data_IF_865887074053
#
_entry.id   IF_865887074053
#
_cell.length_a   1.000
_cell.length_b   1.000
_cell.length_c   1.000
_cell.angle_alpha   90.00
_cell.angle_beta   90.00
_cell.angle_gamma   90.00
#
_symmetry.space_group_name_H-M   'P 1'
#
loop_
_entity.id
_entity.type
_entity.pdbx_description
1 polymer ?
#
# COMPACT_ATOMS: atom_id res chain seq x y z
N UNK A 1 -7.38 -17.91 -8.97
CA UNK A 1 -6.02 -19.07 -8.82
C UNK A 1 -5.68 -19.54 -7.15
N UNK A 2 -7.35 -19.72 -6.64
CA UNK A 2 -7.54 -20.24 -5.48
C UNK A 2 -7.03 -21.56 -5.11
N UNK A 3 -7.27 -22.46 -6.02
CA UNK A 3 -6.80 -23.52 -5.81
C UNK A 3 -5.41 -24.55 -6.78
N UNK A 4 -4.47 -23.91 -6.77
CA UNK A 4 -3.04 -24.31 -6.95
C UNK A 4 -2.56 -25.02 -6.01
N UNK A 5 -1.98 -26.21 -6.69
CA UNK A 5 -1.30 -26.51 -5.16
C UNK A 5 0.25 -26.66 -5.83
N UNK A 6 1.41 -25.95 -5.42
CA UNK A 6 2.69 -25.75 -5.68
C UNK A 6 3.17 -26.75 -5.04
N UNK A 7 3.49 -27.27 -4.24
CA UNK A 7 4.41 -28.64 -4.07
C UNK A 7 5.46 -28.90 -5.12
N UNK A 8 5.37 -29.07 -5.93
CA UNK A 8 6.35 -28.92 -6.89
C UNK A 8 7.20 -28.15 -7.44
N UNK A 9 7.20 -26.87 -7.61
CA UNK A 9 7.36 -25.43 -7.77
C UNK A 9 8.77 -25.71 -7.05
N UNK A 10 10.47 -24.84 -7.23
CA UNK A 10 11.21 -24.47 -6.76
C UNK A 10 10.61 -23.30 -5.80
N UNK A 11 11.16 -23.16 -4.85
CA UNK A 11 10.75 -21.72 -3.52
C UNK A 11 10.88 -20.59 -4.20
N UNK A 12 11.72 -20.37 -5.07
CA UNK A 12 11.68 -18.86 -5.68
C UNK A 12 10.55 -18.58 -6.38
N UNK A 13 9.85 -19.65 -7.72
CA UNK A 13 8.80 -19.32 -8.70
C UNK A 13 7.34 -19.89 -7.48
N UNK A 14 7.49 -20.37 -6.36
CA UNK A 14 6.80 -19.83 -5.64
C UNK A 14 6.52 -18.42 -4.98
N UNK A 15 7.75 -18.21 -4.14
CA UNK A 15 7.69 -17.02 -3.87
C UNK A 15 6.79 -15.80 -4.93
N UNK A 16 7.36 -15.75 -6.08
CA UNK A 16 7.07 -14.91 -7.10
C UNK A 16 5.39 -14.72 -7.52
N UNK A 17 4.72 -16.05 -7.48
CA UNK A 17 3.77 -16.09 -7.99
C UNK A 17 2.85 -16.12 -6.58
N UNK A 18 2.91 -15.78 -5.26
CA UNK A 18 3.04 -15.26 -4.20
C UNK A 18 2.50 -13.86 -4.52
N UNK A 19 3.87 -13.91 -4.92
CA UNK A 19 3.60 -12.04 -4.76
C UNK A 19 2.75 -11.40 -6.42
N UNK A 20 2.74 -12.30 -7.29
CA UNK A 20 1.79 -11.51 -8.14
C UNK A 20 0.17 -12.01 -8.14
N UNK A 21 0.23 -12.26 -7.16
CA UNK A 21 -1.14 -12.52 -6.63
C UNK A 21 -1.75 -11.30 -6.17
N UNK A 22 -0.71 -10.27 -5.39
CA UNK A 22 -1.23 -9.33 -4.95
C UNK A 22 -1.59 -8.14 -6.27
N UNK A 23 -1.65 -8.78 -7.79
CA UNK A 23 -1.64 -7.28 -8.25
C UNK A 23 -2.89 -7.59 -9.26
N UNK A 24 -3.42 -7.02 -9.70
CA UNK A 24 -4.59 -7.30 -11.04
C UNK A 24 -3.39 -6.97 -11.99
N UNK A 25 -3.52 -8.03 -13.05
CA UNK A 25 -2.74 -8.02 -14.52
C UNK A 25 -3.86 -7.95 -15.57
N UNK A 26 -3.37 -6.75 -16.57
CA UNK A 26 -4.28 -6.61 -17.88
C UNK A 26 -3.13 -6.72 -19.06
N UNK A 27 -3.04 -7.58 -19.96
CA UNK A 27 -2.92 -6.99 -21.46
C UNK A 27 -3.19 -6.42 -22.29
N UNK A 28 -2.33 -5.54 -22.54
CA UNK A 28 -3.08 -3.86 -23.56
C UNK A 28 -3.18 -4.73 -24.92
N UNK A 29 -4.02 -4.36 -25.64
CA UNK A 29 -4.53 -4.70 -27.02
C UNK A 29 -3.06 -4.30 -27.72
N UNK A 30 -1.91 -5.17 -28.23
CA UNK A 30 -0.41 -5.21 -28.57
C UNK A 30 -1.01 -5.70 -29.72
N UNK A 31 0.34 -5.15 -30.88
CA UNK A 31 0.50 -6.24 -32.08
C UNK A 31 0.46 -8.05 -31.95
N UNK A 32 0.07 -8.60 -32.64
CA UNK A 32 0.18 -10.20 -32.66
C UNK A 32 1.46 -10.48 -32.62
N UNK A 33 2.23 -10.75 -31.81
CA UNK A 33 3.16 -11.94 -32.12
C UNK A 33 3.45 -13.34 -31.92
N UNK A 34 4.30 -13.98 -32.07
CA UNK A 34 4.56 -15.61 -31.67
C UNK A 34 4.34 -15.79 -30.69
N UNK A 35 4.79 -15.22 -29.94
CA UNK A 35 4.29 -15.60 -28.35
C UNK A 35 2.63 -16.02 -28.09
N UNK A 36 1.92 -15.98 -28.79
CA UNK A 36 0.67 -16.62 -29.31
C UNK A 36 0.50 -17.83 -29.17
N UNK A 37 1.71 -18.73 -29.73
CA UNK A 37 1.74 -20.06 -29.77
C UNK A 37 1.86 -20.73 -28.39
N UNK A 38 2.55 -19.91 -27.80
CA UNK A 38 3.28 -20.57 -26.27
C UNK A 38 2.24 -20.03 -25.16
N UNK A 39 1.48 -19.39 -25.44
CA UNK A 39 0.31 -19.02 -24.33
C UNK A 39 -0.25 -20.05 -23.89
N UNK A 40 -0.19 -20.16 -22.31
CA UNK A 40 -0.52 -21.58 -21.71
C UNK A 40 -2.06 -21.79 -22.20
N UNK A 41 -2.78 -22.80 -22.14
CA UNK A 41 -3.97 -23.14 -22.23
C UNK A 41 -4.81 -22.79 -21.13
N UNK A 42 -3.79 -23.35 -19.64
CA UNK A 42 -4.42 -23.46 -18.75
C UNK A 42 -4.26 -21.90 -17.57
N UNK A 43 -5.44 -21.63 -16.76
CA UNK A 43 -5.30 -20.32 -15.83
C UNK A 43 -5.05 -19.09 -16.78
N UNK A 44 -5.39 -19.20 -18.40
CA UNK A 44 -5.06 -17.93 -19.04
C UNK A 44 -6.43 -16.85 -18.90
N UNK A 45 -6.03 -16.13 -19.26
CA UNK A 45 -7.80 -14.93 -18.91
C UNK A 45 -7.72 -14.35 -20.70
N UNK A 46 -6.67 -14.45 -21.10
CA UNK A 46 -6.51 -14.12 -22.58
C UNK A 46 -7.57 -14.91 -23.52
N UNK A 47 -7.51 -16.20 -22.86
CA UNK A 47 -8.08 -17.64 -23.28
C UNK A 47 -9.11 -18.25 -22.23
N UNK A 48 -10.19 -17.78 -22.31
CA UNK A 48 -11.31 -18.41 -20.93
C UNK A 48 -11.65 -19.55 -22.10
N UNK A 49 -11.29 -20.52 -21.65
CA UNK A 49 -11.61 -21.73 -22.54
C UNK A 49 -12.45 -22.64 -20.86
N UNK A 50 -13.43 -22.69 -20.84
CA UNK A 50 -14.80 -22.82 -19.49
C UNK A 50 -14.27 -24.19 -19.79
N UNK A 51 -14.28 -25.28 -20.33
CA UNK A 51 -14.30 -26.44 -20.54
C UNK A 51 -12.80 -27.15 -19.81
N UNK A 52 -12.01 -25.91 -19.55
CA UNK A 52 -10.90 -26.38 -18.86
C UNK A 52 -10.50 -26.19 -17.15
N UNK A 53 -11.74 -25.82 -16.85
CA UNK A 53 -12.21 -25.23 -15.56
C UNK A 53 -12.12 -26.71 -14.98
N UNK A 54 -12.38 -27.66 -15.52
CA UNK A 54 -12.53 -28.88 -14.82
C UNK A 54 -11.15 -29.30 -14.93
N UNK A 55 -11.09 -29.81 -13.11
CA UNK A 55 -9.94 -30.41 -12.91
C UNK A 55 -9.12 -31.76 -13.81
N UNK A 56 -10.32 -32.76 -14.13
CA UNK A 56 -10.30 -33.75 -14.77
C UNK A 56 -9.38 -34.16 -15.98
N UNK A 57 -10.17 -32.56 -16.49
CA UNK A 57 -9.91 -31.98 -18.12
C UNK A 57 -8.41 -31.98 -18.09
N UNK A 58 -8.24 -31.09 -17.24
CA UNK A 58 -6.63 -30.41 -17.12
C UNK A 58 -5.75 -31.53 -16.78
N UNK A 59 -5.80 -32.22 -15.82
CA UNK A 59 -5.19 -33.45 -15.65
C UNK A 59 -4.84 -34.31 -16.69
N UNK A 60 -5.58 -34.90 -17.44
CA UNK A 60 -5.68 -35.63 -18.45
C UNK A 60 -4.43 -34.81 -19.59
N UNK A 61 -5.01 -33.55 -20.13
CA UNK A 61 -4.30 -33.14 -21.00
C UNK A 61 -3.04 -32.80 -20.53
N UNK A 62 -2.43 -32.61 -19.14
CA UNK A 62 -1.25 -32.16 -18.27
C UNK A 62 -0.57 -33.74 -18.72
N UNK A 63 -1.17 -34.75 -18.22
CA UNK A 63 -0.48 -35.97 -18.75
C UNK A 63 0.00 -36.50 -19.96
N UNK A 64 -0.85 -35.48 -20.93
CA UNK A 64 -0.47 -35.95 -22.03
C UNK A 64 0.45 -34.98 -22.93
N UNK A 65 1.20 -34.20 -22.14
CA UNK A 65 1.92 -32.87 -22.26
C UNK A 65 1.65 -31.57 -23.09
N UNK A 66 0.07 -31.55 -23.41
CA UNK A 66 -0.45 -30.87 -24.01
C UNK A 66 -0.67 -29.31 -22.80
N UNK A 67 -0.27 -28.28 -23.07
CA UNK A 67 -0.20 -27.36 -21.99
C UNK A 67 -0.56 -25.98 -22.58
N UNK A 68 0.64 -25.41 -23.44
CA UNK A 68 -0.18 -24.65 -24.60
C UNK A 68 -0.81 -24.67 -25.97
N UNK A 69 -0.58 -23.58 -26.53
CA UNK A 69 -2.00 -23.47 -27.59
C UNK A 69 -1.42 -24.17 -29.15
N UNK A 70 -0.34 -23.93 -28.51
CA UNK A 70 1.41 -24.84 -30.18
C UNK A 70 1.09 -26.48 -29.83
N UNK A 71 0.83 -26.78 -28.85
CA UNK A 71 0.38 -28.08 -28.86
C UNK A 71 -0.83 -28.86 -29.29
N UNK A 72 -1.64 -28.18 -29.70
CA UNK A 72 -3.17 -28.23 -30.43
C UNK A 72 -3.12 -27.53 -32.04
N UNK A 73 -1.97 -27.81 -32.46
CA UNK A 73 -1.76 -27.37 -33.72
C UNK A 73 -0.27 -28.36 -34.20
N UNK A 74 -0.73 -28.46 -35.59
CA UNK A 74 -0.05 -29.03 -36.60
C UNK A 74 0.06 -28.81 -37.92
N UNK A 75 0.95 -28.68 -39.13
CA UNK A 75 1.35 -28.25 -40.37
C UNK A 75 0.46 -27.40 -40.70
N UNK A 76 0.56 -26.03 -39.57
CA UNK A 76 -0.13 -24.85 -39.71
C UNK A 76 -2.08 -24.58 -39.47
N UNK A 77 -2.06 -26.26 -38.65
CA UNK A 77 -3.91 -26.33 -38.75
C UNK A 77 -3.88 -26.77 -37.44
N UNK A 78 -5.42 -26.73 -37.20
CA UNK A 78 -5.93 -27.16 -35.90
C UNK A 78 -5.72 -29.08 -35.73
N UNK A 79 -5.34 -29.59 -34.75
CA UNK A 79 -5.49 -30.95 -34.85
C UNK A 79 -7.31 -31.03 -34.74
N UNK A 80 -7.70 -32.05 -35.30
CA UNK A 80 -8.88 -32.79 -34.85
C UNK A 80 -8.82 -33.14 -34.12
N UNK A 81 -10.22 -33.44 -33.63
CA UNK A 81 -10.85 -33.45 -32.18
C UNK A 81 -10.31 -35.37 -31.48
N UNK A 82 -10.35 -36.19 -32.81
CA UNK A 82 -10.23 -37.52 -32.39
C UNK A 82 -8.34 -37.71 -32.48
N UNK A 83 -7.63 -36.68 -32.78
CA UNK A 83 -6.48 -36.61 -32.66
C UNK A 83 -6.08 -36.76 -30.94
N UNK A 84 -7.06 -35.35 -30.87
CA UNK A 84 -6.51 -34.51 -29.62
C UNK A 84 -6.89 -35.56 -28.65
N UNK A 85 -8.07 -36.56 -28.79
CA UNK A 85 -8.79 -37.83 -27.83
C UNK A 85 -7.84 -38.63 -27.82
N UNK A 86 -7.54 -39.19 -28.64
CA UNK A 86 -6.31 -40.03 -29.04
C UNK A 86 -5.02 -40.27 -27.71
N UNK A 87 -4.72 -38.26 -28.59
CA UNK A 87 -3.41 -38.38 -27.87
C UNK A 87 -3.86 -38.10 -26.23
N UNK A 88 -4.77 -37.83 -25.65
CA UNK A 88 -5.10 -37.75 -23.90
C UNK A 88 -5.82 -38.92 -23.62
N UNK A 89 -6.22 -39.72 -24.28
CA UNK A 89 -6.57 -41.39 -24.12
C UNK A 89 -8.47 -41.00 -23.74
N UNK A 90 -8.89 -40.34 -24.12
CA UNK A 90 -10.48 -39.33 -23.29
C UNK A 90 -10.62 -40.89 -24.63
N UNK A 91 -11.98 -41.53 -24.21
CA UNK A 91 -13.48 -42.46 -24.59
C UNK A 91 -13.66 -41.04 -25.41
N UNK A 92 -14.30 -39.70 -24.81
CA UNK A 92 -15.46 -39.34 -25.65
C UNK A 92 -14.58 -38.13 -26.41
N UNK A 93 -15.01 -38.20 -27.46
CA UNK A 93 -13.96 -37.03 -28.99
C UNK A 93 -14.77 -35.52 -28.41
N UNK A 94 -16.32 -35.71 -28.05
CA UNK A 94 -17.13 -33.80 -27.67
C UNK A 94 -16.72 -33.73 -26.78
N UNK A 95 -15.73 -34.20 -25.77
CA UNK A 95 -14.50 -33.06 -24.77
C UNK A 95 -13.73 -32.10 -25.48
N UNK A 96 -12.89 -33.07 -26.11
CA UNK A 96 -11.75 -32.15 -27.59
C UNK A 96 -12.60 -31.94 -28.36
N UNK A 97 -13.57 -31.84 -29.04
CA UNK A 97 -14.29 -31.03 -30.03
C UNK A 97 -14.34 -29.30 -29.13
N UNK A 98 -14.86 -29.53 -27.57
CA UNK A 98 -15.37 -28.59 -27.23
C UNK A 98 -14.34 -27.75 -27.12
N UNK A 99 -13.98 -28.49 -26.53
CA UNK A 99 -12.45 -27.36 -26.48
C UNK A 99 -11.54 -26.31 -27.49
N UNK A 100 -11.72 -27.41 -28.56
CA UNK A 100 -11.20 -26.51 -29.90
C UNK A 100 -12.39 -25.40 -30.33
N UNK A 101 -13.26 -25.79 -30.05
CA UNK A 101 -14.02 -25.01 -30.40
C UNK A 101 -14.12 -23.49 -29.48
N UNK A 102 -14.45 -23.76 -27.97
CA UNK A 102 -13.88 -22.55 -27.01
C UNK A 102 -12.75 -21.58 -27.08
N UNK A 103 -11.79 -22.88 -27.58
CA UNK A 103 -10.22 -22.16 -27.80
C UNK A 103 -10.40 -21.36 -29.29
N UNK A 104 -11.01 -21.84 -29.91
CA UNK A 104 -11.10 -21.13 -31.64
C UNK A 104 -12.09 -19.53 -31.46
N UNK A 105 -12.87 -20.10 -30.81
CA UNK A 105 -14.14 -18.91 -30.28
C UNK A 105 -13.04 -17.77 -29.37
N UNK A 106 -12.49 -18.18 -28.65
CA UNK A 106 -11.80 -17.09 -27.53
C UNK A 106 -10.82 -16.63 -28.86
N UNK A 107 -9.72 -17.04 -29.43
CA UNK A 107 -9.18 -16.05 -30.24
C UNK A 107 -9.14 -15.25 -30.69
N UNK A 108 -8.96 -13.94 -30.54
CA UNK A 108 -8.82 -12.95 -31.81
C UNK A 108 -9.00 -13.12 -33.15
N UNK A 109 -9.62 -11.78 -34.05
CA UNK A 109 -9.27 -12.39 -35.25
C UNK A 109 -7.95 -12.30 -35.74
N UNK A 110 -7.38 -11.15 -35.27
CA UNK A 110 -6.16 -10.54 -35.38
C UNK A 110 -4.74 -11.92 -35.14
N UNK A 111 -5.25 -12.74 -33.83
CA UNK A 111 -4.32 -13.58 -33.09
C UNK A 111 -4.63 -15.00 -34.44
N UNK A 112 -5.39 -15.20 -34.97
CA UNK A 112 -6.03 -16.16 -35.77
C UNK A 112 -5.09 -15.95 -36.55
N UNK A 113 -4.97 -14.83 -37.74
CA UNK A 113 -4.47 -14.66 -39.01
C UNK A 113 -2.95 -14.63 -38.65
N UNK A 114 -2.36 -14.34 -37.34
CA UNK A 114 -0.75 -14.13 -37.11
C UNK A 114 -0.41 -15.90 -37.36
N UNK A 115 -1.41 -16.38 -36.33
CA UNK A 115 -1.05 -18.09 -36.01
C UNK A 115 -1.10 -18.95 -37.32
N UNK A 116 -1.31 -18.50 -38.66
CA UNK A 116 -1.89 -19.16 -40.16
C UNK A 116 -0.42 -18.50 -40.38
N UNK A 117 0.54 -17.94 -40.30
CA UNK A 117 1.73 -18.05 -40.79
C UNK A 117 3.01 -18.93 -40.37
N UNK A 118 2.48 -19.81 -39.79
CA UNK A 118 3.16 -20.56 -39.04
C UNK A 118 2.58 -21.96 -39.36
N UNK A 119 3.81 -22.38 -40.12
CA UNK A 119 3.25 -24.38 -40.27
C UNK A 119 4.35 -24.99 -39.15
N UNK A 120 5.00 -24.79 -38.48
CA UNK A 120 5.60 -25.24 -37.07
C UNK A 120 4.90 -25.47 -36.05
N UNK A 121 5.02 -26.82 -35.62
CA UNK A 121 3.63 -26.42 -34.27
C UNK A 121 3.72 -25.57 -33.23
N UNK A 122 5.12 -25.71 -33.10
CA UNK A 122 5.88 -24.57 -31.82
C UNK A 122 7.12 -23.73 -32.57
N UNK A 123 7.05 -22.66 -33.28
CA UNK A 123 8.01 -22.37 -33.95
C UNK A 123 8.83 -21.76 -32.59
N UNK A 124 10.46 -21.72 -32.78
CA UNK A 124 11.02 -20.87 -31.87
C UNK A 124 10.79 -19.35 -31.92
N UNK A 125 10.29 -19.11 -30.90
CA UNK A 125 10.12 -17.45 -30.20
C UNK A 125 11.67 -16.84 -30.70
N UNK A 126 10.93 -16.33 -31.55
CA UNK A 126 12.13 -15.15 -32.76
C UNK A 126 11.43 -13.29 -32.04
N UNK A 127 12.33 -13.39 -31.67
CA UNK A 127 12.69 -11.75 -30.21
C UNK A 127 11.34 -10.86 -30.62
N UNK A 128 10.35 -10.93 -31.11
CA UNK A 128 8.84 -10.44 -31.56
C UNK A 128 8.82 -9.70 -29.70
N UNK A 129 7.99 -8.67 -29.83
CA UNK A 129 7.88 -7.78 -28.14
C UNK A 129 7.06 -8.84 -27.75
N UNK A 130 7.47 -9.09 -26.50
CA UNK A 130 6.10 -9.37 -25.38
C UNK A 130 5.23 -8.30 -24.93
N UNK A 131 3.90 -8.76 -25.27
CA UNK A 131 2.70 -8.17 -25.05
C UNK A 131 3.04 -6.96 -23.75
N UNK A 132 2.60 -5.78 -23.83
CA UNK A 132 3.26 -4.85 -22.75
C UNK A 132 1.70 -5.10 -21.47
N UNK A 133 2.51 -5.06 -20.29
CA UNK A 133 0.96 -5.87 -19.48
C UNK A 133 0.79 -4.77 -18.35
N UNK A 134 -0.27 -4.11 -18.34
CA UNK A 134 -0.63 -3.13 -16.63
C UNK A 134 -1.12 -3.89 -15.88
N UNK A 135 -0.59 -3.42 -14.83
CA UNK A 135 -0.65 -4.14 -13.07
C UNK A 135 -1.36 -3.27 -12.61
N UNK A 136 -2.29 -3.66 -11.48
CA UNK A 136 -3.13 -2.97 -10.88
C UNK A 136 -2.97 -3.23 -9.41
N UNK A 137 -3.08 -2.46 -8.47
CA UNK A 137 -3.78 -3.44 -6.66
C UNK A 137 -4.64 -4.70 -6.89
N UNK A 138 -4.52 -5.60 -6.92
CA UNK A 138 -5.41 -6.42 -6.26
C UNK A 138 -6.23 -6.17 -4.71
N UNK A 139 -7.49 -5.78 -5.11
CA UNK A 139 -8.41 -4.95 -3.84
C UNK A 139 -9.36 -5.95 -3.84
N UNK A 140 -9.85 -6.85 -4.73
CA UNK A 140 -11.58 -7.19 -4.31
C UNK A 140 -12.27 -6.44 -4.68
N UNK A 141 -13.25 -6.27 -3.72
CA UNK A 141 -14.13 -5.31 -3.55
C UNK A 141 -14.29 -4.42 -2.57
N UNK A 142 -13.06 -4.21 -2.46
CA UNK A 142 -12.47 -2.97 -0.84
C UNK A 142 -12.19 -1.59 -1.93
N UNK A 143 -13.12 -0.41 -1.15
CA UNK A 143 -13.66 0.26 -1.93
C UNK A 143 -12.44 1.88 -1.15
N UNK A 144 -11.87 2.61 -2.19
CA UNK A 144 -10.89 3.87 -1.68
C UNK A 144 -11.83 4.58 -0.45
N UNK A 145 -12.13 5.06 0.71
CA UNK A 145 -12.63 6.04 1.31
C UNK A 145 -11.59 6.56 1.53
N UNK A 146 -12.24 8.44 1.98
CA UNK A 146 -11.06 9.43 2.49
C UNK A 146 -11.05 9.36 3.51
N UNK A 147 -9.90 10.02 4.32
CA UNK A 147 -9.39 10.72 5.86
C UNK A 147 -9.29 8.72 6.43
N UNK A 148 -8.87 8.16 5.30
CA UNK A 148 -8.09 6.79 6.18
C UNK A 148 -6.78 6.71 5.68
N UNK A 149 -5.92 5.83 6.59
CA UNK A 149 -4.08 5.61 6.09
C UNK A 149 -3.89 4.52 4.84
N UNK A 150 -5.03 4.13 4.79
CA UNK A 150 -4.95 3.18 3.62
C UNK A 150 -5.72 3.78 2.39
N UNK A 151 -4.47 4.14 1.14
CA UNK A 151 -4.76 4.68 0.15
C UNK A 151 -3.78 4.57 -0.94
N UNK A 152 -4.17 3.87 -2.42
CA UNK A 152 -3.90 3.08 -3.54
C UNK A 152 -3.85 4.24 -4.93
N UNK A 153 -4.01 5.80 -4.02
CA UNK A 153 -4.07 6.88 -5.22
C UNK A 153 -2.60 7.23 -5.13
N UNK A 154 -1.43 6.51 -4.53
CA UNK A 154 0.03 7.05 -4.74
C UNK A 154 0.31 5.57 -4.07
N UNK A 155 1.93 5.19 -4.93
CA UNK A 155 1.93 5.31 -6.05
C UNK A 155 0.83 4.79 -7.07
N UNK A 156 0.48 5.17 -8.51
CA UNK A 156 -0.20 5.44 -9.14
C UNK A 156 0.92 3.50 -10.42
N UNK A 157 -0.33 2.76 -10.54
CA UNK A 157 0.29 1.70 -11.11
C UNK A 157 -0.30 2.12 -12.74
N UNK A 158 0.44 0.56 -13.35
CA UNK A 158 0.23 0.88 -15.08
C UNK A 158 0.68 -0.06 -15.90
N UNK A 159 1.77 0.34 -16.83
CA UNK A 159 2.66 -0.43 -17.35
C UNK A 159 3.70 -1.03 -16.69
N UNK A 160 3.76 -2.07 -16.53
CA UNK A 160 4.52 -2.81 -15.62
C UNK A 160 6.07 -2.26 -16.04
N UNK A 161 6.31 -2.23 -16.86
CA UNK A 161 7.87 -2.15 -17.86
C UNK A 161 8.02 -0.25 -16.79
N UNK A 162 7.51 0.16 -17.08
CA UNK A 162 7.61 1.49 -16.69
C UNK A 162 7.65 2.01 -14.67
N UNK A 163 7.27 0.93 -14.40
CA UNK A 163 6.97 0.84 -12.91
C UNK A 163 8.25 1.23 -11.93
N UNK A 164 8.41 1.90 -10.98
CA UNK A 164 9.61 1.48 -10.29
C UNK A 164 9.62 0.43 -8.96
N UNK A 165 10.40 0.07 -8.65
CA UNK A 165 10.58 -0.87 -7.56
C UNK A 165 10.21 -0.88 -6.60
N UNK A 166 10.40 0.71 -6.21
CA UNK A 166 9.95 1.02 -4.45
C UNK A 166 8.27 0.99 -5.01
N UNK A 167 7.09 1.23 -6.00
CA UNK A 167 5.90 1.70 -6.28
C UNK A 167 5.76 0.16 -5.83
N UNK A 168 6.21 -0.96 -6.66
CA UNK A 168 5.63 -2.50 -6.57
C UNK A 168 5.78 -2.48 -5.08
N UNK A 169 6.67 -2.58 -4.24
CA UNK A 169 7.21 -2.87 -3.11
C UNK A 169 5.57 -2.69 -2.10
N UNK A 170 5.38 -0.97 -2.29
CA UNK A 170 4.67 0.02 -1.39
C UNK A 170 3.34 -0.63 -1.75
N UNK A 171 2.62 -0.94 -2.77
CA UNK A 171 1.15 -1.80 -3.22
C UNK A 171 1.90 -3.19 -2.38
N UNK A 172 2.80 -4.18 -2.91
CA UNK A 172 2.56 -5.04 -2.01
C UNK A 172 2.28 -5.03 -0.30
N UNK A 173 3.06 -4.05 0.21
CA UNK A 173 2.69 -3.97 1.62
C UNK A 173 1.43 -3.82 1.68
N UNK A 174 0.88 -2.50 1.19
CA UNK A 174 -0.45 -2.17 1.16
C UNK A 174 -1.65 -3.21 1.48
N UNK A 175 -1.33 -4.43 0.41
CA UNK A 175 -2.58 -5.28 -0.31
C UNK A 175 -2.08 -6.26 0.83
N UNK A 176 -1.04 -6.69 1.22
CA UNK A 176 -0.70 -8.19 2.18
C UNK A 176 -1.28 -7.62 3.36
N UNK A 177 -1.01 -6.11 3.73
CA UNK A 177 -2.16 -5.56 5.10
C UNK A 177 -3.42 -4.69 4.91
N UNK A 178 -4.21 -5.15 3.68
CA UNK A 178 -5.07 -4.31 3.70
C UNK A 178 -6.61 -4.56 4.71
N UNK A 179 -6.79 -5.79 5.13
CA UNK A 179 -7.48 -6.19 6.53
C UNK A 179 -6.98 -5.39 7.56
N UNK A 180 -5.94 -5.15 7.70
CA UNK A 180 -5.52 -4.71 8.80
C UNK A 180 -5.67 -3.56 8.85
N UNK A 181 -5.78 -2.53 7.50
CA UNK A 181 -5.49 -0.79 7.69
C UNK A 181 -7.10 -0.40 7.13
N UNK A 182 -7.81 -0.88 6.43
CA UNK A 182 -9.03 -0.40 6.05
C UNK A 182 -9.88 0.18 6.68
N UNK A 183 -9.97 0.22 8.01
CA UNK A 183 -11.18 0.95 8.38
C UNK A 183 -10.11 1.58 9.57
N UNK A 184 -8.76 1.90 9.40
CA UNK A 184 -7.72 2.72 9.87
C UNK A 184 -7.89 4.00 9.51
N UNK A 185 -8.44 4.96 10.38
CA UNK A 185 -8.35 6.41 10.37
C UNK A 185 -7.20 7.37 10.16
N UNK A 186 -5.81 8.12 9.59
CA UNK A 186 -5.11 8.69 8.98
C UNK A 186 -4.72 9.29 10.48
N UNK A 187 -5.81 9.53 10.96
CA UNK A 187 -5.25 10.62 12.61
C UNK A 187 -6.29 9.95 13.63
N UNK A 188 -6.50 9.61 14.82
CA UNK A 188 -6.60 9.25 16.08
C UNK A 188 -7.67 11.14 16.18
N UNK A 189 -7.37 12.08 15.83
CA UNK A 189 -7.47 12.90 16.25
C UNK A 189 -8.93 13.91 15.90
N UNK A 190 -8.94 13.26 14.49
CA UNK A 190 -10.46 13.71 13.79
C UNK A 190 -11.77 13.82 14.72
N UNK A 191 -11.66 12.77 15.46
CA UNK A 191 -12.85 12.83 16.50
C UNK A 191 -12.87 14.03 17.16
N UNK A 192 -11.74 14.51 17.50
CA UNK A 192 -11.46 15.37 19.03
C UNK A 192 -11.59 16.69 17.94
N UNK A 193 -11.17 16.77 16.73
CA UNK A 193 -10.83 18.28 15.72
C UNK A 193 -11.74 18.55 14.76
N UNK A 194 -12.57 17.51 14.69
CA UNK A 194 -14.07 17.91 13.37
C UNK A 194 -13.60 17.26 12.25
N UNK A 195 -14.09 17.23 11.60
CA UNK A 195 -14.53 16.70 10.08
C UNK A 195 -13.32 17.37 8.84
N UNK A 196 -12.93 18.80 9.31
CA UNK A 196 -12.62 19.50 8.73
C UNK A 196 -11.49 19.41 8.56
N UNK A 197 -10.50 18.80 9.84
CA UNK A 197 -9.34 18.84 10.42
C UNK A 197 -8.44 17.91 9.91
N UNK A 198 -7.92 18.37 9.11
CA UNK A 198 -7.12 16.58 8.13
C UNK A 198 -5.28 17.10 8.35
N UNK A 199 -4.56 16.34 9.22
CA UNK A 199 -2.96 16.51 8.45
C UNK A 199 -2.65 16.43 7.13
N UNK A 200 -3.69 15.90 6.39
CA UNK A 200 -3.04 16.36 4.69
C UNK A 200 -2.48 17.54 4.53
N UNK A 201 -1.16 17.87 3.94
CA UNK A 201 -1.03 19.05 2.95
C UNK A 201 0.52 19.20 4.55
N UNK A 202 0.25 18.97 6.21
CA UNK A 202 0.91 19.52 6.71
C UNK A 202 2.19 18.53 7.09
N UNK A 203 2.23 17.06 6.57
CA UNK A 203 3.56 16.08 6.53
C UNK A 203 4.25 16.78 5.87
N UNK A 204 4.25 17.48 5.26
CA UNK A 204 5.69 18.51 3.93
C UNK A 204 6.50 19.38 5.11
N UNK A 205 5.84 19.60 6.46
CA UNK A 205 6.50 20.22 7.25
C UNK A 205 7.38 19.59 8.35
N UNK A 206 7.21 18.57 8.89
CA UNK A 206 7.66 17.94 9.79
C UNK A 206 8.91 17.53 10.37
N UNK A 207 9.69 17.48 8.64
CA UNK A 207 11.13 16.87 8.97
C UNK A 207 11.62 18.24 8.71
N UNK A 208 10.77 19.45 8.04
CA UNK A 208 11.64 20.13 7.09
C UNK A 208 12.55 21.10 8.24
N UNK A 209 13.99 21.55 7.98
CA UNK A 209 14.83 21.86 8.63
C UNK A 209 14.18 23.36 9.17
N UNK A 210 14.21 23.82 10.39
CA UNK A 210 16.08 23.08 11.59
C UNK A 210 15.18 22.16 12.42
N UNK A 211 14.15 21.18 11.85
CA UNK A 211 13.40 20.16 12.49
C UNK A 211 14.31 18.99 12.82
N UNK A 212 14.96 18.37 13.35
CA UNK A 212 15.89 17.38 13.73
C UNK A 212 14.57 15.90 13.86
N UNK A 213 15.01 15.01 13.32
CA UNK A 213 13.92 13.89 12.88
C UNK A 213 13.65 13.17 14.10
N UNK A 214 14.41 13.22 15.50
CA UNK A 214 13.76 12.91 16.62
C UNK A 214 12.69 13.81 17.14
N UNK A 215 12.75 15.17 16.54
CA UNK A 215 11.55 16.13 16.85
C UNK A 215 10.28 15.82 15.90
N UNK A 216 10.71 15.21 14.58
CA UNK A 216 9.68 15.23 13.79
C UNK A 216 9.16 13.97 13.62
N UNK A 217 9.94 12.83 14.33
CA UNK A 217 9.34 11.28 14.52
C UNK A 217 8.50 11.33 15.85
N UNK A 218 8.67 12.39 16.89
CA UNK A 218 7.30 12.75 17.51
C UNK A 218 6.47 13.35 17.26
N UNK A 219 6.16 13.95 16.64
CA UNK A 219 5.94 15.21 15.54
C UNK A 219 4.54 14.13 15.03
N UNK A 220 5.05 13.31 14.32
CA UNK A 220 4.67 12.02 13.58
C UNK A 220 3.83 10.69 14.00
N UNK A 221 4.49 10.92 15.76
CA UNK A 221 3.57 9.15 16.54
C UNK A 221 2.54 10.29 17.18
N UNK A 222 2.99 12.03 17.53
CA UNK A 222 1.41 12.64 18.19
C UNK A 222 0.15 12.76 17.04
N UNK A 223 0.83 13.15 15.94
CA UNK A 223 -0.48 12.94 15.11
C UNK A 223 -1.47 11.45 14.50
N UNK A 224 -0.12 10.59 14.57
CA UNK A 224 -1.01 9.07 14.56
C UNK A 224 -1.64 8.68 15.83
N UNK A 225 -1.54 9.07 17.15
CA UNK A 225 -1.56 8.54 18.15
C UNK A 225 -0.91 7.43 18.60
N UNK A 226 0.18 7.23 18.49
CA UNK A 226 0.93 6.22 18.78
C UNK A 226 2.05 6.45 19.78
N UNK A 227 1.48 6.96 20.68
CA UNK A 227 2.19 7.29 21.66
C UNK A 227 1.78 6.49 23.15
N UNK A 228 2.91 5.72 23.93
CA UNK A 228 2.42 4.72 25.24
C UNK A 228 2.37 5.60 26.52
N UNK A 229 0.34 6.19 26.04
CA UNK A 229 0.06 6.99 27.52
C UNK A 229 -0.30 5.98 28.48
N UNK A 230 -0.20 6.57 29.60
CA UNK A 230 -0.51 5.32 30.56
C UNK A 230 -1.98 4.67 30.27
N UNK A 231 -3.08 5.67 29.98
CA UNK A 231 -4.21 4.55 29.42
C UNK A 231 -3.55 3.60 28.28
N UNK A 232 -2.48 3.33 27.65
CA UNK A 232 -2.65 2.68 26.54
C UNK A 232 -1.49 1.58 27.47
N UNK A 233 -0.92 2.01 28.94
CA UNK A 233 0.02 1.18 29.04
C UNK A 233 -0.99 0.34 30.00
N UNK A 234 -1.76 1.01 30.86
CA UNK A 234 -3.00 -0.14 31.95
C UNK A 234 -3.30 -0.99 30.85
N UNK A 235 -3.42 -0.90 29.45
CA UNK A 235 -4.27 -1.76 29.00
C UNK A 235 -3.48 -3.05 28.51
N UNK A 236 -2.25 -3.09 28.27
CA UNK A 236 -1.05 -3.73 28.65
C UNK A 236 -1.06 -4.85 29.58
N UNK A 237 -1.03 -3.77 31.23
CA UNK A 237 -0.32 -4.15 32.24
C UNK A 237 -1.92 -3.51 32.83
N UNK A 238 -2.70 -4.19 33.71
CA UNK A 238 -3.69 -3.55 34.49
C UNK A 238 -3.39 -3.27 35.40
N UNK A 239 -1.97 -3.60 36.13
CA UNK A 239 -1.62 -3.11 37.49
C UNK A 239 -1.09 -1.34 37.36
N UNK A 240 -1.13 -1.52 36.32
CA UNK A 240 -0.26 -0.04 36.34
C UNK A 240 -1.37 1.40 35.78
N UNK A 241 -1.74 2.29 37.05
CA UNK A 241 -2.92 3.03 36.50
C UNK A 241 -3.16 3.74 35.52
N UNK A 242 -4.09 3.87 35.20
CA UNK A 242 -4.15 4.99 33.77
C UNK A 242 -4.18 6.58 34.15
N UNK A 243 -4.04 7.15 35.29
CA UNK A 243 -4.44 8.27 35.31
C UNK A 243 -3.04 9.20 34.93
N UNK A 244 -3.22 10.23 34.68
CA UNK A 244 -2.45 11.24 34.45
C UNK A 244 -1.55 11.82 35.96
N UNK A 245 -0.34 11.71 35.79
CA UNK A 245 0.69 11.89 36.90
C UNK A 245 0.62 13.27 37.65
N UNK A 246 -0.56 14.50 36.63
CA UNK A 246 -0.44 16.14 37.32
C UNK A 246 -1.60 16.26 37.56
N UNK A 247 -2.84 15.64 37.07
CA UNK A 247 -4.24 15.61 37.53
C UNK A 247 -5.15 14.70 37.70
N UNK A 248 -4.52 13.55 37.42
CA UNK A 248 -5.55 12.28 37.71
C UNK A 248 -6.30 11.69 36.81
N UNK A 249 -6.39 12.74 36.33
CA UNK A 249 -7.84 12.21 34.45
C UNK A 249 -6.96 10.97 33.72
N UNK A 250 -8.14 9.96 33.18
CA UNK A 250 -7.61 8.86 32.14
C UNK A 250 -6.51 10.07 31.19
N UNK A 251 -5.37 9.18 30.96
CA UNK A 251 -4.05 9.69 30.18
C UNK A 251 -4.60 9.08 28.79
N UNK A 252 -5.28 9.80 28.22
CA UNK A 252 -5.28 9.78 26.69
C UNK A 252 -4.12 10.38 25.65
N UNK A 253 -3.83 10.33 24.50
CA UNK A 253 -3.17 11.03 24.16
C UNK A 253 -3.74 12.51 23.55
N UNK A 254 -5.04 12.64 23.86
CA UNK A 254 -5.63 13.84 24.04
C UNK A 254 -5.15 14.60 24.99
N UNK A 255 -5.54 13.61 25.87
CA UNK A 255 -5.07 14.62 27.35
C UNK A 255 -4.51 15.10 27.21
N UNK A 256 -3.18 14.51 26.83
CA UNK A 256 -1.64 14.52 27.53
C UNK A 256 -1.16 15.97 26.58
N UNK A 257 -1.84 16.12 25.46
CA UNK A 257 -1.02 17.49 24.46
C UNK A 257 -2.25 18.98 24.59
N UNK A 258 -3.61 18.39 24.68
CA UNK A 258 -4.45 19.50 24.58
C UNK A 258 -5.66 19.86 26.06
N UNK A 259 -5.89 18.60 27.08
CA UNK A 259 -6.86 18.84 27.64
C UNK A 259 -6.27 18.73 28.90
N UNK A 260 -4.95 18.26 28.95
CA UNK A 260 -4.73 18.71 30.69
C UNK A 260 -4.20 20.08 31.13
N UNK A 261 -4.75 20.43 32.10
CA UNK A 261 -5.03 21.74 32.75
C UNK A 261 -2.99 22.36 32.75
N UNK A 262 -2.45 21.72 33.04
CA UNK A 262 -1.01 21.90 33.22
C UNK A 262 -0.18 22.58 31.90
N UNK A 263 -0.60 22.84 30.53
CA UNK A 263 -0.86 22.91 29.24
C UNK A 263 -1.04 24.37 29.08
N UNK A 264 -1.89 25.06 30.26
CA UNK A 264 -2.40 26.20 30.01
C UNK A 264 -1.38 27.58 29.55
N UNK A 265 -0.44 27.33 30.25
CA UNK A 265 0.95 28.43 29.98
C UNK A 265 1.87 28.45 28.60
N UNK A 266 1.82 26.72 28.27
CA UNK A 266 2.60 26.91 26.94
C UNK A 266 1.44 26.97 25.84
N UNK A 267 0.10 26.28 25.94
CA UNK A 267 -0.73 26.82 25.05
C UNK A 267 -1.48 28.46 24.46
N UNK A 268 -1.12 29.03 25.67
CA UNK A 268 -0.79 30.35 25.49
C UNK A 268 0.33 31.05 24.88
N UNK A 269 1.13 30.61 25.04
CA UNK A 269 2.73 31.21 24.22
C UNK A 269 2.63 30.74 22.68
N UNK A 270 1.92 29.35 22.82
CA UNK A 270 2.02 28.83 20.98
C UNK A 270 0.51 29.66 20.81
N UNK A 271 -0.38 30.39 21.09
CA UNK A 271 -1.25 31.05 20.17
C UNK A 271 -0.79 32.34 19.97
N UNK A 272 0.02 32.93 21.02
CA UNK A 272 0.85 34.03 20.70
C UNK A 272 1.79 34.01 19.05
N UNK A 273 2.43 32.60 19.57
CA UNK A 273 3.38 32.71 17.98
C UNK A 273 2.28 32.29 16.82
N UNK A 274 1.54 31.56 17.09
CA UNK A 274 0.65 31.24 15.76
C UNK A 274 -0.23 32.83 15.06
N UNK A 275 -0.41 33.74 16.40
CA UNK A 275 -0.87 35.25 15.89
C UNK A 275 0.21 35.93 15.26
N UNK A 276 1.62 35.58 15.93
CA UNK A 276 2.43 36.50 15.32
C UNK A 276 3.11 36.33 13.62
N UNK A 277 3.66 35.07 13.81
CA UNK A 277 3.48 34.55 12.53
C UNK A 277 2.39 34.11 11.54
N UNK A 278 0.83 34.83 12.02
CA UNK A 278 -0.09 35.28 10.74
C UNK A 278 -1.09 33.94 10.51
N UNK A 279 -0.66 32.73 11.01
CA UNK A 279 -1.76 31.53 11.22
C UNK A 279 -2.85 31.33 11.57
N UNK A 280 -3.23 31.69 12.77
CA UNK A 280 -4.25 31.47 13.72
C UNK A 280 -3.73 30.15 14.49
N UNK A 281 -4.45 30.55 15.80
CA UNK A 281 -4.10 29.48 16.31
C UNK A 281 -5.72 28.32 16.37
N UNK A 282 -5.46 27.06 16.35
CA UNK A 282 -6.13 25.55 16.26
C UNK A 282 -5.59 24.94 17.18
N UNK A 283 -6.39 24.04 17.48
CA UNK A 283 -5.91 23.04 18.29
C UNK A 283 -5.50 21.56 17.06
N UNK A 284 -5.94 21.95 15.61
CA UNK A 284 -5.72 20.97 14.59
C UNK A 284 -3.97 22.16 13.89
N UNK A 285 -4.06 23.17 13.82
CA UNK A 285 -2.62 23.43 13.20
C UNK A 285 -1.58 22.92 14.48
N UNK A 286 -2.15 23.27 16.01
CA UNK A 286 -1.10 22.69 17.06
C UNK A 286 -0.57 21.30 16.75
N UNK A 287 -1.62 20.28 16.60
CA UNK A 287 -1.42 18.76 16.47
C UNK A 287 -0.93 18.42 15.12
N UNK A 288 -1.54 18.83 13.99
CA UNK A 288 -1.07 19.12 12.73
C UNK A 288 0.30 19.18 12.25
N UNK A 289 0.22 20.69 12.46
CA UNK A 289 0.90 21.65 12.16
C UNK A 289 0.46 22.41 10.44
N UNK A 290 1.34 23.39 10.81
CA UNK A 290 0.53 24.63 9.65
C UNK A 290 0.62 23.72 8.37
N UNK A 291 -0.50 23.84 7.03
CA UNK A 291 -0.29 23.80 6.42
C UNK A 291 0.70 24.32 5.07
N UNK A 292 1.53 23.05 4.61
CA UNK A 292 2.51 24.03 3.43
C UNK A 292 2.26 24.65 2.95
N UNK A 293 2.82 26.27 2.61
CA UNK A 293 3.02 27.18 2.15
C UNK A 293 3.94 27.45 1.40
N UNK A 294 4.32 27.48 -0.21
CA UNK A 294 5.51 28.31 -0.63
C UNK A 294 5.24 29.59 -0.33
N UNK A 295 4.83 30.57 -0.98
CA UNK A 295 4.85 31.36 -0.46
C UNK A 295 5.04 32.61 1.00
N UNK A 296 4.84 31.46 1.63
CA UNK A 296 5.18 31.58 3.33
C UNK A 296 5.83 30.41 4.13
N UNK A 297 7.02 29.81 3.18
CA UNK A 297 7.99 28.93 3.70
C UNK A 297 8.43 28.94 4.91
N UNK A 298 8.53 30.46 5.22
CA UNK A 298 9.51 30.48 6.12
C UNK A 298 8.91 30.61 7.49
N UNK A 299 7.85 31.15 7.36
CA UNK A 299 7.02 31.00 8.55
C UNK A 299 6.24 30.20 8.91
N UNK A 300 5.66 29.11 7.67
CA UNK A 300 5.09 27.94 8.31
C UNK A 300 6.51 26.87 8.71
N UNK A 301 8.03 26.77 8.20
CA UNK A 301 8.54 26.18 8.74
C UNK A 301 8.80 26.50 10.49
N UNK A 302 9.21 27.78 10.42
CA UNK A 302 9.45 28.34 11.99
C UNK A 302 8.43 27.88 12.71
N UNK A 303 6.97 28.36 12.68
CA UNK A 303 6.58 28.35 13.38
C UNK A 303 5.94 26.53 13.48
N UNK A 304 5.99 25.75 12.73
CA UNK A 304 6.39 24.21 12.67
C UNK A 304 7.61 23.52 13.94
N UNK A 305 8.47 24.38 13.86
CA UNK A 305 9.74 24.09 14.74
C UNK A 305 9.50 24.54 16.08
N UNK A 306 8.29 25.59 16.45
CA UNK A 306 8.10 26.29 17.43
C UNK A 306 7.10 24.99 18.30
N UNK A 307 6.15 24.57 17.38
CA UNK A 307 5.44 23.74 17.85
C UNK A 307 5.77 22.35 17.78
N UNK A 308 6.75 22.30 17.31
CA UNK A 308 7.48 20.83 17.50
C UNK A 308 8.28 21.06 18.94
N UNK A 309 9.20 22.12 19.28
CA UNK A 309 9.53 22.14 20.51
C UNK A 309 8.78 22.48 21.79
N UNK A 310 7.35 22.85 21.58
CA UNK A 310 6.57 22.87 22.77
C UNK A 310 5.94 21.16 22.94
N UNK A 311 5.38 20.31 21.86
CA UNK A 311 5.12 19.06 21.71
C UNK A 311 6.39 18.46 22.68
N UNK A 312 7.47 18.76 22.16
CA UNK A 312 9.13 17.91 22.97
C UNK A 312 8.78 18.17 24.51
N UNK A 313 8.39 19.36 24.43
CA UNK A 313 8.55 20.24 26.18
C UNK A 313 7.97 19.24 27.08
N UNK A 314 6.35 19.45 26.32
CA UNK A 314 5.46 18.40 27.12
C UNK A 314 5.32 17.38 26.84
N UNK A 315 5.97 16.24 26.21
CA UNK A 315 6.47 14.80 26.27
C UNK A 315 7.54 14.53 27.30
N UNK A 316 8.45 15.50 26.97
CA UNK A 316 9.70 15.29 28.12
C UNK A 316 9.30 15.55 29.45
N UNK A 317 8.41 16.26 29.65
CA UNK A 317 7.79 16.62 31.01
C UNK A 317 7.44 15.49 32.05
N UNK A 318 6.74 14.83 31.05
CA UNK A 318 6.04 13.72 31.56
C UNK A 318 6.95 12.63 31.80
N UNK A 319 7.87 12.15 30.89
CA UNK A 319 8.91 11.11 31.42
C UNK A 319 9.92 11.42 32.63
N UNK A 320 9.68 12.65 33.33
CA UNK A 320 10.57 13.07 33.40
C UNK A 320 10.16 13.00 35.32
N UNK A 321 8.52 12.76 35.47
CA UNK A 321 7.92 12.34 36.21
C UNK A 321 8.82 11.04 37.48
N UNK A 322 8.91 11.42 38.48
CA UNK A 322 9.85 10.43 39.34
C UNK A 322 11.21 10.52 39.04
N UNK A 323 11.52 11.28 38.25
CA UNK A 323 13.60 11.09 37.52
C UNK A 323 13.95 12.69 38.28
N UNK A 324 15.24 12.65 37.81
CA UNK A 324 15.51 13.80 37.80
C UNK A 324 15.82 15.22 36.71
N UNK A 325 15.29 15.95 36.90
CA UNK A 325 15.34 17.41 35.84
C UNK A 325 13.80 17.91 36.07
N UNK A 326 13.29 18.97 35.67
CA UNK A 326 11.85 20.05 35.17
C UNK A 326 10.91 19.44 35.10
N UNK A 327 9.94 19.50 35.40
CA UNK A 327 8.56 18.99 35.15
C UNK A 327 7.47 19.82 34.55
N UNK A 328 8.11 21.54 34.52
CA UNK A 328 7.45 22.87 34.39
C UNK A 328 7.71 22.73 32.60
N UNK A 329 6.66 22.61 32.13
CA UNK A 329 6.75 22.35 30.69
C UNK A 329 7.29 23.89 29.92
N UNK A 330 6.82 24.73 31.24
CA UNK A 330 7.54 26.30 29.79
C UNK A 330 9.08 26.36 30.21
N UNK A 331 9.12 25.89 31.90
CA UNK A 331 10.88 26.10 31.67
C UNK A 331 11.52 25.10 30.80
N UNK A 332 11.11 23.86 30.68
CA UNK A 332 11.60 22.89 29.19
C UNK A 332 11.35 24.18 27.78
N UNK A 333 10.46 23.64 27.44
CA UNK A 333 9.98 24.99 26.06
C UNK A 333 11.43 26.14 25.66
N UNK A 334 11.39 26.23 26.96
CA UNK A 334 12.22 27.93 26.87
C UNK A 334 13.89 27.44 26.61
N UNK A 335 14.16 26.48 27.36
CA UNK A 335 15.65 25.38 27.57
C UNK A 335 15.83 25.16 26.01
N UNK A 336 14.75 24.63 25.53
CA UNK A 336 14.46 23.64 24.20
C UNK A 336 15.15 24.60 22.93
N UNK A 337 14.20 25.97 23.23
CA UNK A 337 14.78 27.17 22.31
C UNK A 337 15.92 27.66 22.20
N UNK A 338 16.36 28.16 23.48
CA UNK A 338 17.58 28.45 23.77
C UNK A 338 18.98 27.96 23.53
N UNK A 339 19.04 26.63 23.64
CA UNK A 339 19.51 25.27 23.15
C UNK A 339 19.94 25.58 21.46
N UNK A 340 18.67 25.13 20.76
CA UNK A 340 19.15 25.67 19.51
C UNK A 340 18.98 26.89 18.80
N UNK A 341 19.47 28.36 19.78
CA UNK A 341 19.57 29.50 18.92
C UNK A 341 21.16 29.69 19.39
N UNK A 342 21.80 28.77 20.26
CA UNK A 342 23.04 28.83 20.74
C UNK A 342 23.68 27.87 19.98
N UNK A 343 22.75 26.90 18.93
CA UNK A 343 23.97 25.76 17.90
C UNK A 343 23.95 26.37 17.00
N UNK A 344 23.29 27.99 16.42
CA UNK A 344 23.40 28.20 15.11
C UNK A 344 24.06 29.53 14.98
N UNK A 345 24.61 30.39 16.21
CA UNK A 345 25.59 31.24 16.70
C UNK A 345 26.91 30.04 16.71
#
# INVERSE_FOLDING_TARGET
MGDMDWGGLPSFYRSLLQVWKVFSINRQDVEMGPWIMDEPLFFNQFLPIETLRSGSVRAGLLRAGITRVCHLRAEGRWLRAEQVAETVKYRSVRVCQKILDELTTALPASAAAHMERYESRCPELGGGPFPEVTVAAELGDWQEREELILSFRTPQMGVFSGIEKKALYIICVKVLNLRALEDIRISKWTDLLGPDSSPKGSWRVLYKVPIDKKSGDLQWRIVHGALATNRHKAHLDPTVGEGCAFCGASETVFHAFIQCARLEGVLHIVRKWCMVLGGGYSHAVFIYGPKYSIPRKREVVLLNFLLGKAKAAIWMTRHRIGGTGSVETLHVLRCLIRKRLLTEL
#
